data_IF_509467314069
#
_entry.id   IF_509467314069
#
_cell.length_a   1.000
_cell.length_b   1.000
_cell.length_c   1.000
_cell.angle_alpha   90.00
_cell.angle_beta   90.00
_cell.angle_gamma   90.00
#
_symmetry.space_group_name_H-M   'P 1'
#
loop_
_entity.id
_entity.type
_entity.pdbx_description
1 polymer ?
#
# COMPACT_ATOMS: atom_id res chain seq x y z
N UNK A 1 2.67 -13.25 -8.77
CA UNK A 1 1.48 -12.05 -8.32
C UNK A 1 2.20 -11.32 -7.03
N UNK A 2 1.69 -10.19 -7.57
CA UNK A 2 2.65 -9.21 -6.97
C UNK A 2 2.60 -9.46 -4.98
N UNK A 3 1.52 -10.54 -4.57
CA UNK A 3 1.25 -11.21 -3.12
C UNK A 3 2.52 -12.20 -2.97
N UNK A 4 3.42 -12.59 -3.75
CA UNK A 4 4.87 -13.16 -3.30
C UNK A 4 5.82 -12.35 -2.99
N UNK A 5 6.16 -11.05 -2.82
CA UNK A 5 6.86 -10.17 -2.19
C UNK A 5 5.92 -9.00 -1.75
N UNK A 6 4.80 -9.11 -1.43
CA UNK A 6 4.26 -8.47 -0.20
C UNK A 6 3.65 -9.33 0.82
N UNK A 7 4.02 -8.66 2.11
CA UNK A 7 3.25 -9.71 3.45
C UNK A 7 2.09 -9.83 3.29
N UNK A 8 1.12 -10.80 4.08
CA UNK A 8 -0.18 -10.91 4.21
C UNK A 8 -1.02 -9.84 4.67
N UNK A 9 -0.58 -9.39 5.84
CA UNK A 9 -1.14 -8.06 6.36
C UNK A 9 -0.98 -6.87 5.98
N UNK A 10 0.03 -6.16 5.02
CA UNK A 10 0.08 -5.26 3.86
C UNK A 10 -1.06 -5.35 2.25
N UNK A 11 -0.98 -6.57 1.92
CA UNK A 11 -2.21 -7.23 1.26
C UNK A 11 -3.62 -7.41 1.84
N UNK A 12 -4.01 -7.48 2.58
CA UNK A 12 -4.91 -7.24 3.34
C UNK A 12 -5.48 -5.76 3.51
N UNK A 13 -4.21 -4.61 3.66
CA UNK A 13 -4.71 -3.30 3.50
C UNK A 13 -5.11 -2.66 1.75
N UNK A 14 -4.51 -2.70 1.33
CA UNK A 14 -4.42 -3.03 0.03
C UNK A 14 -6.19 -3.68 -1.10
N UNK A 15 -6.39 -4.62 -0.14
CA UNK A 15 -8.04 -5.47 -0.63
C UNK A 15 -8.80 -4.65 0.28
N UNK A 16 -8.56 -3.84 1.62
CA UNK A 16 -9.70 -2.89 2.00
C UNK A 16 -9.79 -1.81 1.60
N UNK A 17 -9.11 -1.14 0.93
CA UNK A 17 -9.03 -0.05 -0.29
C UNK A 17 -9.44 -0.22 -1.14
N UNK A 18 -9.07 -1.41 -1.81
CA UNK A 18 -10.15 -1.51 -2.84
C UNK A 18 -11.58 -2.20 -2.78
N UNK A 19 -11.84 -2.00 -1.74
CA UNK A 19 -13.45 -2.81 -1.20
C UNK A 19 -13.79 -1.18 -1.34
N UNK A 20 -13.34 0.00 -0.59
CA UNK A 20 -13.40 1.36 -0.78
C UNK A 20 -13.89 2.00 -1.89
N UNK A 21 -12.48 1.96 -3.07
CA UNK A 21 -12.74 2.51 -4.27
C UNK A 21 -13.62 2.10 -4.76
N UNK A 22 -13.75 0.52 -4.98
CA UNK A 22 -15.43 -0.02 -5.90
C UNK A 22 -16.18 0.96 -5.24
N UNK A 23 -16.67 0.63 -3.68
CA UNK A 23 -17.57 1.41 -3.22
C UNK A 23 -18.08 2.67 -3.90
N UNK A 24 -16.84 3.88 -3.45
CA UNK A 24 -16.79 5.29 -3.82
C UNK A 24 -16.93 5.58 -5.30
N UNK A 25 -16.71 4.55 -6.18
CA UNK A 25 -16.68 4.76 -7.98
C UNK A 25 -17.84 4.52 -8.37
N UNK A 26 -18.31 3.18 -7.65
CA UNK A 26 -19.31 2.65 -7.98
C UNK A 26 -19.10 1.76 -9.11
N UNK A 27 -18.00 1.35 -9.43
CA UNK A 27 -17.10 0.85 -10.94
C UNK A 27 -16.28 -0.33 -10.36
N UNK A 28 -16.13 -1.41 -10.86
CA UNK A 28 -15.16 -2.37 -10.53
C UNK A 28 -13.96 -1.94 -10.39
N UNK A 29 -12.52 -2.16 -10.08
CA UNK A 29 -11.75 -1.59 -9.87
C UNK A 29 -11.03 -3.20 -10.00
N UNK A 30 -9.69 -3.26 -10.15
CA UNK A 30 -8.68 -4.00 -10.05
C UNK A 30 -7.72 -3.46 -8.81
N UNK A 31 -7.71 -4.87 -8.04
CA UNK A 31 -6.59 -4.64 -6.70
C UNK A 31 -5.24 -4.72 -7.18
N UNK A 32 -4.57 -4.34 -8.28
CA UNK A 32 -3.69 -4.18 -8.91
C UNK A 32 -3.31 -2.56 -9.30
N UNK A 33 -4.48 -2.07 -9.77
CA UNK A 33 -4.63 -0.55 -9.66
C UNK A 33 -4.51 0.30 -8.82
N UNK A 34 -5.32 -0.63 -7.42
CA UNK A 34 -5.71 0.16 -6.11
C UNK A 34 -4.14 0.48 -5.36
N UNK A 35 -3.38 -1.20 -6.07
CA UNK A 35 -1.91 -1.04 -5.57
C UNK A 35 -1.28 -0.53 -6.35
N UNK A 36 -1.07 0.20 -6.88
CA UNK A 36 -0.28 1.21 -8.24
C UNK A 36 -0.21 2.56 -7.94
N UNK A 37 -1.69 2.88 -7.67
CA UNK A 37 -2.30 3.89 -6.25
C UNK A 37 -1.64 4.50 -5.63
N UNK A 38 -1.52 3.72 -4.40
CA UNK A 38 -1.30 3.67 -3.44
C UNK A 38 0.30 3.83 -3.27
N UNK A 39 0.73 2.89 -4.17
CA UNK A 39 2.53 3.20 -4.27
C UNK A 39 2.57 4.79 -4.52
N UNK A 40 2.49 5.16 -5.76
CA UNK A 40 2.22 6.57 -6.46
C UNK A 40 2.15 7.75 -5.12
N UNK A 41 0.91 7.54 -4.47
CA UNK A 41 0.53 8.21 -3.42
C UNK A 41 1.66 8.31 -2.24
N UNK A 42 1.98 7.10 -1.87
CA UNK A 42 2.81 6.89 -1.08
C UNK A 42 4.67 7.70 -1.27
N UNK A 43 4.59 7.83 -2.26
CA UNK A 43 5.79 8.20 -3.32
C UNK A 43 5.68 9.88 -3.25
N UNK A 44 4.62 10.49 -3.05
CA UNK A 44 4.00 11.77 -3.51
C UNK A 44 4.41 12.10 -2.02
N UNK A 45 3.78 11.05 -0.84
CA UNK A 45 3.71 11.86 0.89
C UNK A 45 4.86 11.91 1.09
N UNK A 46 5.87 10.91 1.04
CA UNK A 46 7.06 10.51 1.76
C UNK A 46 7.76 11.69 2.50
N UNK A 47 8.45 11.34 3.68
CA UNK A 47 8.81 12.71 4.11
C UNK A 47 9.85 11.79 4.35
N UNK A 48 11.05 13.36 5.07
CA UNK A 48 12.31 12.58 5.70
C UNK A 48 12.10 12.20 6.26
N UNK A 49 11.20 12.57 7.89
CA UNK A 49 11.26 11.50 8.82
C UNK A 49 10.71 9.69 9.13
N UNK A 50 9.86 9.34 7.87
CA UNK A 50 9.83 8.49 7.21
C UNK A 50 10.83 7.68 6.67
N UNK A 51 11.73 8.24 6.50
CA UNK A 51 13.05 7.41 6.25
C UNK A 51 13.57 7.16 7.19
N UNK A 52 14.02 8.36 8.26
CA UNK A 52 14.46 8.10 9.46
C UNK A 52 13.90 7.03 10.66
N UNK A 53 12.37 6.77 10.44
CA UNK A 53 11.75 5.14 11.01
C UNK A 53 12.35 4.61 10.05
N UNK A 54 12.29 4.14 8.75
CA UNK A 54 12.97 2.79 8.36
C UNK A 54 13.79 2.39 8.92
N UNK A 55 14.92 3.32 9.52
CA UNK A 55 16.26 2.70 10.01
C UNK A 55 16.38 1.96 11.11
N UNK A 56 15.20 2.16 12.00
CA UNK A 56 15.08 1.66 13.63
C UNK A 56 14.62 0.53 13.26
N UNK A 57 13.32 0.46 12.11
CA UNK A 57 12.89 -1.12 11.93
C UNK A 57 13.90 -1.97 11.64
N UNK A 58 15.22 -1.67 11.21
CA UNK A 58 16.37 -2.76 11.20
C UNK A 58 16.89 -3.05 11.98
N UNK A 59 17.20 -1.95 13.01
CA UNK A 59 18.21 -2.61 14.28
C UNK A 59 17.97 -3.65 15.40
N UNK A 60 16.11 -3.36 15.26
CA UNK A 60 15.67 -4.70 16.03
C UNK A 60 15.42 -5.80 15.31
N UNK A 61 16.47 -6.42 14.53
CA UNK A 61 16.01 -7.91 14.31
C UNK A 61 17.51 -8.17 14.29
#
# INVERSE_FOLDING_TARGET
MPTKHINDSTWRLVEKETVKAVIELKIPVKDTEVLDWLIRKGIESITEDDYRKFTKLTKDK
#
